data_IF_240393587556
#
_entry.id   IF_240393587556
#
_cell.length_a   1.000
_cell.length_b   1.000
_cell.length_c   1.000
_cell.angle_alpha   90.00
_cell.angle_beta   90.00
_cell.angle_gamma   90.00
#
_symmetry.space_group_name_H-M   'P 1'
#
loop_
_entity.id
_entity.type
_entity.pdbx_description
1 polymer ?
#
# COMPACT_ATOMS: atom_id res chain seq x y z
N UNK A 1 -27.43 -25.28 16.45
CA UNK A 1 -26.83 -25.09 14.90
C UNK A 1 -26.10 -23.62 15.67
N UNK A 2 -24.60 -23.38 14.84
CA UNK A 2 -24.29 -24.37 14.38
C UNK A 2 -22.75 -24.03 14.27
N UNK A 3 -22.21 -23.83 15.13
CA UNK A 3 -20.72 -22.80 15.21
C UNK A 3 -19.83 -23.56 13.99
N UNK A 4 -19.45 -22.36 12.98
CA UNK A 4 -18.64 -22.46 11.65
C UNK A 4 -16.96 -22.22 12.37
N UNK A 5 -16.57 -23.83 12.61
CA UNK A 5 -15.52 -23.85 13.27
C UNK A 5 -14.79 -23.91 12.00
N UNK A 6 -13.98 -22.69 11.78
CA UNK A 6 -13.11 -22.55 10.67
C UNK A 6 -11.76 -23.92 10.56
N UNK A 7 -11.21 -24.66 9.58
CA UNK A 7 -10.06 -25.40 10.07
C UNK A 7 -8.90 -24.68 10.02
N UNK A 8 -8.30 -24.85 11.25
CA UNK A 8 -7.25 -23.88 11.48
C UNK A 8 -6.10 -25.13 10.84
N UNK A 9 -5.56 -24.49 9.77
CA UNK A 9 -4.26 -25.09 9.25
C UNK A 9 -3.12 -25.10 9.85
N UNK A 10 -2.95 -26.28 10.32
CA UNK A 10 -1.84 -26.18 11.56
C UNK A 10 -0.38 -26.24 11.26
N UNK A 11 0.16 -26.24 9.56
CA UNK A 11 1.35 -26.37 8.93
C UNK A 11 2.01 -25.13 9.19
N UNK A 12 1.01 -24.03 8.78
CA UNK A 12 1.94 -22.53 8.95
C UNK A 12 2.36 -22.39 10.23
N UNK A 13 2.24 -22.91 11.69
CA UNK A 13 2.63 -22.31 12.79
C UNK A 13 4.01 -22.63 13.21
N UNK A 14 4.47 -23.57 12.74
CA UNK A 14 6.15 -23.92 13.09
C UNK A 14 7.35 -22.89 12.58
N UNK A 15 7.32 -21.93 12.21
CA UNK A 15 8.47 -20.97 11.43
C UNK A 15 7.99 -18.99 12.49
N UNK A 16 6.33 -18.71 13.16
CA UNK A 16 6.68 -17.86 12.72
C UNK A 16 5.47 -17.14 13.93
N UNK A 17 5.13 -18.45 14.90
CA UNK A 17 4.47 -17.62 15.99
C UNK A 17 3.27 -16.77 15.91
N UNK A 18 2.90 -16.19 15.17
CA UNK A 18 1.62 -15.06 14.82
C UNK A 18 0.34 -15.68 14.53
N UNK A 19 -0.86 -15.42 15.13
CA UNK A 19 -2.00 -16.37 14.39
C UNK A 19 -2.12 -15.60 13.33
N UNK A 20 -1.90 -15.10 12.34
CA UNK A 20 -1.78 -13.90 11.14
C UNK A 20 -0.69 -14.46 10.81
N UNK A 21 -0.17 -15.37 9.68
CA UNK A 21 1.15 -15.84 9.26
C UNK A 21 2.18 -15.46 8.72
N UNK A 22 1.40 -14.24 8.05
CA UNK A 22 2.50 -12.81 7.58
C UNK A 22 2.02 -11.96 8.07
N UNK A 23 2.58 -10.92 8.59
CA UNK A 23 2.38 -9.56 9.78
C UNK A 23 2.24 -8.42 8.80
N UNK A 24 1.00 -7.41 8.73
CA UNK A 24 0.86 -6.91 7.90
C UNK A 24 1.57 -5.92 6.96
N UNK A 25 2.38 -5.38 8.50
CA UNK A 25 3.66 -4.42 7.75
C UNK A 25 4.20 -5.54 5.96
N UNK A 26 4.58 -6.62 6.37
CA UNK A 26 5.36 -7.50 5.33
C UNK A 26 4.41 -7.31 4.26
N UNK A 27 3.47 -7.60 4.53
CA UNK A 27 2.11 -7.81 2.72
C UNK A 27 2.23 -6.47 2.49
N UNK A 28 2.24 -5.55 3.21
CA UNK A 28 2.04 -3.92 2.32
C UNK A 28 3.86 -3.96 2.02
N UNK A 29 4.74 -3.89 2.95
CA UNK A 29 5.93 -4.01 2.25
C UNK A 29 6.48 -4.89 0.92
N UNK A 30 5.79 -6.11 0.92
CA UNK A 30 5.51 -7.00 -0.52
C UNK A 30 4.91 -5.90 -1.61
N UNK A 31 3.98 -5.58 -1.43
CA UNK A 31 3.68 -4.45 -2.40
C UNK A 31 4.34 -3.09 -2.52
N UNK A 32 5.14 -2.79 -1.35
CA UNK A 32 6.19 -1.52 -1.89
C UNK A 32 7.19 -1.94 -2.83
N UNK A 33 7.76 -3.37 -2.50
CA UNK A 33 9.00 -3.63 -2.94
C UNK A 33 8.60 -3.65 -4.69
N UNK A 34 7.59 -4.55 -4.95
CA UNK A 34 6.89 -4.66 -6.32
C UNK A 34 6.84 -3.49 -7.47
N UNK A 35 5.93 -2.54 -6.44
CA UNK A 35 5.78 -1.19 -7.26
C UNK A 35 6.83 -0.55 -8.19
N UNK A 36 8.15 -0.05 -7.71
CA UNK A 36 9.40 0.35 -7.82
C UNK A 36 9.81 -0.72 -9.07
N UNK A 37 9.93 -2.10 -8.90
CA UNK A 37 10.28 -3.23 -9.74
C UNK A 37 9.22 -3.00 -11.21
N UNK A 38 8.11 -2.92 -10.77
CA UNK A 38 7.30 -2.53 -12.15
C UNK A 38 7.47 -1.84 -13.13
N UNK A 39 8.29 -0.18 -11.94
CA UNK A 39 8.02 1.24 -13.28
C UNK A 39 9.63 0.73 -13.84
N UNK A 40 10.60 -0.11 -13.52
CA UNK A 40 11.37 -0.05 -13.51
C UNK A 40 11.78 -1.20 -15.34
N UNK A 41 10.70 -2.04 -15.20
CA UNK A 41 10.17 -2.97 -16.21
C UNK A 41 9.48 -2.06 -17.19
N UNK A 42 8.52 -1.01 -16.97
CA UNK A 42 8.13 0.02 -17.71
C UNK A 42 9.13 0.63 -18.44
N UNK A 43 10.49 0.72 -17.73
CA UNK A 43 11.22 2.09 -18.38
C UNK A 43 12.27 1.25 -19.78
N UNK A 44 12.49 -0.56 -18.87
CA UNK A 44 13.02 -1.33 -20.28
C UNK A 44 12.44 -1.43 -21.61
N UNK A 45 10.95 -1.72 -21.36
CA UNK A 45 9.93 -1.96 -22.22
C UNK A 45 10.06 -0.39 -23.44
N UNK A 46 9.55 0.16 -22.51
CA UNK A 46 9.73 1.89 -23.45
C UNK A 46 10.78 1.80 -24.05
N UNK A 47 12.30 1.47 -23.43
CA UNK A 47 13.46 1.65 -24.23
C UNK A 47 13.66 0.71 -25.31
N UNK A 48 13.27 -0.48 -24.99
CA UNK A 48 13.21 -1.06 -26.07
C UNK A 48 11.79 -0.34 -27.58
N UNK A 49 10.95 -0.26 -27.00
CA UNK A 49 9.55 0.47 -27.92
C UNK A 49 10.71 1.42 -28.67
N UNK A 50 11.10 2.45 -27.44
CA UNK A 50 11.72 3.73 -28.48
C UNK A 50 13.06 3.26 -29.62
N UNK A 51 13.79 2.43 -29.18
CA UNK A 51 14.82 2.22 -30.23
C UNK A 51 14.17 1.55 -31.08
N UNK A 52 13.22 0.84 -31.17
CA UNK A 52 12.06 -0.11 -32.33
C UNK A 52 12.08 1.33 -32.87
N UNK A 53 11.30 2.41 -32.45
CA UNK A 53 10.38 3.36 -33.36
C UNK A 53 11.88 4.16 -34.43
N UNK A 54 13.00 4.49 -33.37
CA UNK A 54 13.86 5.27 -34.13
C UNK A 54 14.81 4.56 -35.57
N UNK A 55 14.51 2.98 -35.22
CA UNK A 55 15.15 2.41 -36.44
C UNK A 55 14.22 2.38 -37.46
N UNK A 56 12.79 2.15 -36.93
CA UNK A 56 12.02 1.97 -38.13
C UNK A 56 11.57 3.33 -38.91
N UNK A 57 12.08 5.02 -38.92
CA UNK A 57 11.05 5.22 -39.35
C UNK A 57 10.34 6.33 -38.45
N UNK A 58 10.26 6.33 -37.12
CA UNK A 58 9.44 6.61 -36.62
C UNK A 58 8.06 5.51 -36.00
N UNK A 59 8.06 4.48 -36.62
CA UNK A 59 6.75 3.50 -36.57
C UNK A 59 7.59 2.11 -35.64
N UNK A 60 6.88 1.78 -34.28
CA UNK A 60 7.54 0.62 -33.90
C UNK A 60 6.68 -0.08 -34.11
N UNK A 61 6.97 -1.28 -34.79
CA UNK A 61 6.15 -2.69 -34.84
C UNK A 61 6.36 -3.57 -33.62
N UNK A 62 5.61 -3.23 -32.56
CA UNK A 62 5.58 -3.52 -30.86
C UNK A 62 4.15 -4.31 -30.36
N UNK A 63 3.92 -5.34 -30.64
CA UNK A 63 2.83 -5.40 -29.98
C UNK A 63 2.61 -4.71 -28.81
N UNK A 64 1.03 -4.77 -28.58
CA UNK A 64 0.42 -4.03 -27.12
C UNK A 64 0.68 -5.11 -25.85
N UNK A 65 0.79 -6.67 -26.15
CA UNK A 65 1.18 -7.10 -25.26
C UNK A 65 2.91 -7.00 -24.28
N UNK A 66 3.32 -6.33 -25.03
CA UNK A 66 4.55 -5.78 -24.12
C UNK A 66 4.14 -4.80 -22.60
N UNK A 67 2.74 -4.21 -22.59
CA UNK A 67 2.50 -3.56 -21.55
C UNK A 67 1.81 -4.80 -20.43
N UNK A 68 1.85 -5.94 -20.78
CA UNK A 68 1.55 -7.03 -19.92
C UNK A 68 2.27 -7.22 -18.88
N UNK A 69 3.59 -7.36 -19.24
CA UNK A 69 4.63 -7.14 -17.65
C UNK A 69 4.24 -6.66 -16.64
N UNK A 70 4.28 -4.75 -17.20
CA UNK A 70 4.09 -4.07 -16.32
C UNK A 70 2.57 -3.68 -15.73
N UNK A 71 1.74 -4.27 -16.46
CA UNK A 71 0.39 -3.98 -15.58
C UNK A 71 0.01 -5.32 -14.71
N UNK A 72 0.90 -6.86 -14.76
CA UNK A 72 0.24 -7.60 -14.38
C UNK A 72 0.91 -7.34 -12.53
N UNK A 73 2.49 -6.86 -12.76
CA UNK A 73 3.30 -6.44 -11.37
C UNK A 73 3.09 -5.34 -10.94
N UNK A 74 1.81 -4.33 -11.84
CA UNK A 74 1.44 -3.18 -10.62
C UNK A 74 0.26 -3.73 -9.93
N UNK A 75 -0.88 -5.27 -10.38
CA UNK A 75 -1.92 -5.13 -10.49
C UNK A 75 -1.48 -6.47 -8.99
N UNK A 76 -0.24 -6.74 -9.20
CA UNK A 76 0.11 -7.56 -7.91
C UNK A 76 0.61 -7.03 -6.47
N UNK A 77 1.45 -5.97 -7.20
CA UNK A 77 1.80 -4.62 -6.00
C UNK A 77 0.26 -3.95 -5.35
N UNK A 78 -0.73 -3.57 -6.22
CA UNK A 78 -2.18 -3.11 -5.72
C UNK A 78 -2.40 -4.23 -4.57
N UNK A 79 -2.75 -5.45 -5.21
CA UNK A 79 -3.51 -6.40 -4.53
C UNK A 79 -2.95 -6.31 -2.69
N UNK A 80 -1.44 -6.67 -2.70
CA UNK A 80 -0.89 -6.66 -1.59
C UNK A 80 -1.25 -5.51 -1.25
N UNK A 81 -1.25 -3.81 -1.40
CA UNK A 81 -1.14 -3.39 -0.72
C UNK A 81 -2.41 -3.06 0.12
N UNK A 82 -3.71 -3.50 -1.31
CA UNK A 82 -5.32 -3.57 -0.84
C UNK A 82 -5.59 -4.32 0.75
N UNK A 83 -5.09 -5.73 0.20
CA UNK A 83 -5.16 -6.27 1.21
C UNK A 83 -4.10 -5.81 2.60
N UNK A 84 -3.25 -5.48 2.34
CA UNK A 84 -2.30 -4.95 4.22
C UNK A 84 -3.39 -3.73 4.49
N UNK A 85 -3.48 -2.72 3.81
CA UNK A 85 -4.63 -1.55 4.08
C UNK A 85 -6.23 -2.19 4.64
N UNK A 86 -6.75 -3.10 4.37
CA UNK A 86 -8.12 -3.38 4.74
C UNK A 86 -8.07 -4.12 5.67
N UNK A 87 -6.71 -5.10 5.82
CA UNK A 87 -7.02 -5.87 7.75
C UNK A 87 -6.21 -4.87 8.65
N UNK A 88 -5.39 -3.80 8.26
CA UNK A 88 -4.95 -2.61 9.06
C UNK A 88 -5.96 -1.88 9.66
N UNK A 89 -7.27 -1.32 8.82
CA UNK A 89 -8.36 -0.46 8.78
C UNK A 89 -9.53 -1.65 9.95
N UNK A 90 -9.56 -3.13 9.53
CA UNK A 90 -10.24 -3.52 10.25
C UNK A 90 -9.70 -4.18 11.68
N UNK A 91 -8.05 -4.05 11.99
CA UNK A 91 -7.64 -4.38 12.74
C UNK A 91 -7.35 -3.11 14.08
N UNK A 92 -7.31 -1.99 13.55
CA UNK A 92 -6.91 -0.95 14.86
C UNK A 92 -7.82 0.07 14.59
N UNK A 93 -8.85 0.12 13.97
CA UNK A 93 -9.77 1.05 13.88
C UNK A 93 -11.16 0.81 14.54
N UNK A 94 -12.47 1.27 15.64
CA UNK A 94 -13.44 0.77 15.97
C UNK A 94 -14.34 0.75 14.71
N UNK A 95 -15.44 0.12 14.75
CA UNK A 95 -16.15 0.60 13.43
C UNK A 95 -17.13 1.57 12.86
N UNK A 96 -17.13 2.56 14.21
CA UNK A 96 -16.81 4.31 13.86
C UNK A 96 -16.15 5.01 13.24
N UNK A 97 -15.07 4.53 13.53
CA UNK A 97 -13.88 5.43 12.48
C UNK A 97 -13.79 4.55 11.27
N UNK A 98 -14.15 3.24 10.51
CA UNK A 98 -13.83 3.27 9.23
C UNK A 98 -14.50 4.23 8.35
N UNK A 99 -15.48 4.97 8.10
CA UNK A 99 -16.21 6.07 7.83
C UNK A 99 -15.03 7.04 7.41
N UNK A 100 -14.70 7.74 8.45
CA UNK A 100 -13.27 8.81 8.29
C UNK A 100 -12.27 7.81 7.86
N UNK A 101 -11.82 6.65 7.88
CA UNK A 101 -10.54 5.93 7.35
C UNK A 101 -11.02 6.00 6.10
N UNK A 102 -12.30 5.27 5.10
CA UNK A 102 -12.50 5.62 4.04
C UNK A 102 -12.19 7.17 3.25
N UNK A 103 -13.04 8.04 4.09
CA UNK A 103 -12.71 9.28 3.73
C UNK A 103 -11.41 9.78 3.31
N UNK A 104 -10.59 9.25 4.20
CA UNK A 104 -9.17 9.80 4.10
C UNK A 104 -8.28 9.25 3.01
N UNK A 105 -8.76 7.93 2.75
CA UNK A 105 -8.05 7.27 1.76
C UNK A 105 -8.51 7.99 0.37
N UNK A 106 -10.24 8.04 0.30
CA UNK A 106 -10.08 9.26 -1.04
C UNK A 106 -9.60 10.83 -0.89
N UNK A 107 -9.32 11.19 -0.15
CA UNK A 107 -8.72 12.25 0.15
C UNK A 107 -7.18 11.68 -0.35
N UNK A 108 -6.65 10.81 0.16
CA UNK A 108 -5.18 10.73 0.08
C UNK A 108 -5.02 10.21 -1.75
N UNK A 109 -5.97 9.65 -1.88
CA UNK A 109 -6.15 9.45 -3.54
C UNK A 109 -6.06 10.48 -4.43
N UNK A 110 -6.96 11.26 -3.97
CA UNK A 110 -7.14 13.13 -4.77
C UNK A 110 -5.52 13.50 -4.48
N UNK A 111 -4.80 13.46 -3.46
CA UNK A 111 -3.72 14.53 -3.45
C UNK A 111 -2.53 13.28 -3.78
N UNK A 112 -2.83 12.09 -4.13
CA UNK A 112 -2.25 11.32 -5.00
C UNK A 112 -1.99 11.30 -6.73
N UNK A 113 -3.27 12.26 -7.01
CA UNK A 113 -3.47 12.65 -8.37
C UNK A 113 -3.14 13.97 -8.94
N UNK A 114 -3.01 15.11 -7.66
CA UNK A 114 -2.17 15.83 -7.89
C UNK A 114 -0.89 16.17 -7.81
N UNK A 115 -0.24 15.40 -6.85
CA UNK A 115 1.34 15.34 -6.98
C UNK A 115 1.54 14.21 -8.38
N UNK A 116 0.88 13.46 -9.00
CA UNK A 116 1.13 13.05 -10.01
C UNK A 116 1.32 14.44 -11.56
N UNK A 117 0.40 15.20 -11.03
CA UNK A 117 0.32 16.34 -12.14
C UNK A 117 1.69 17.09 -12.15
N UNK A 118 1.86 17.11 -10.78
CA UNK A 118 2.74 18.37 -10.33
C UNK A 118 3.84 17.74 -10.78
N UNK A 119 4.43 16.51 -10.21
CA UNK A 119 5.64 15.33 -11.08
C UNK A 119 5.41 15.67 -12.67
N UNK A 120 4.61 15.66 -13.06
CA UNK A 120 4.59 15.65 -14.88
C UNK A 120 5.62 17.15 -15.41
N UNK A 121 4.85 18.25 -14.29
CA UNK A 121 5.44 19.03 -14.79
C UNK A 121 6.38 19.78 -14.27
N UNK A 122 6.51 19.59 -13.34
CA UNK A 122 8.09 19.34 -12.54
C UNK A 122 8.96 19.09 -13.87
N UNK A 123 8.85 17.72 -13.82
CA UNK A 123 9.80 16.72 -15.07
C UNK A 123 9.83 17.81 -16.49
N UNK A 124 8.94 18.02 -16.92
CA UNK A 124 8.78 18.87 -17.83
C UNK A 124 9.38 20.03 -18.31
N UNK A 125 9.04 21.24 -17.13
CA UNK A 125 10.23 22.34 -16.32
C UNK A 125 11.33 22.51 -16.34
N UNK A 126 11.87 20.81 -15.75
CA UNK A 126 13.05 20.94 -15.55
C UNK A 126 14.03 20.52 -16.72
N UNK A 127 13.26 19.91 -17.56
CA UNK A 127 14.19 18.99 -18.72
C UNK A 127 14.01 19.97 -20.03
N UNK A 128 13.10 20.52 -19.86
CA UNK A 128 13.23 21.84 -21.27
C UNK A 128 13.53 23.00 -21.20
N UNK A 129 14.79 22.93 -19.72
CA UNK A 129 15.24 24.06 -19.33
C UNK A 129 16.73 24.65 -20.31
N UNK A 130 16.80 23.36 -20.79
CA UNK A 130 18.48 23.70 -21.53
C UNK A 130 18.13 23.86 -23.07
N UNK A 131 17.72 23.87 -23.84
CA UNK A 131 16.87 23.68 -25.31
C UNK A 131 16.79 22.20 -25.90
N UNK A 132 16.93 21.60 -24.66
CA UNK A 132 16.69 19.83 -24.75
C UNK A 132 15.11 19.54 -25.03
N UNK A 133 14.78 19.19 -26.15
CA UNK A 133 13.45 17.68 -26.11
C UNK A 133 13.12 17.08 -24.26
N UNK A 134 11.78 17.68 -23.72
CA UNK A 134 11.47 17.16 -22.43
C UNK A 134 11.33 15.74 -22.67
N UNK A 135 11.59 15.10 -21.43
CA UNK A 135 11.25 13.49 -21.22
C UNK A 135 9.78 13.34 -21.71
N UNK A 136 8.94 14.51 -21.31
CA UNK A 136 7.37 14.25 -21.51
C UNK A 136 7.20 14.75 -22.45
N UNK A 137 7.13 14.92 -23.81
CA UNK A 137 6.63 15.62 -25.15
C UNK A 137 5.89 15.01 -25.87
N UNK A 138 5.34 15.87 -26.36
CA UNK A 138 3.70 15.67 -27.24
C UNK A 138 3.90 14.18 -28.18
N UNK A 139 5.67 14.16 -28.85
CA UNK A 139 5.35 13.29 -29.70
C UNK A 139 6.64 11.93 -28.73
N UNK A 140 6.19 10.59 -28.44
CA UNK A 140 6.57 9.82 -27.71
C UNK A 140 7.64 9.38 -28.01
N UNK A 141 7.90 9.24 -29.49
CA UNK A 141 9.43 8.53 -30.25
C UNK A 141 10.44 9.63 -29.52
N UNK A 142 10.53 10.91 -29.52
CA UNK A 142 11.06 11.95 -29.28
C UNK A 142 11.64 12.17 -28.02
N UNK A 143 10.38 12.25 -27.20
CA UNK A 143 10.46 12.26 -25.63
C UNK A 143 11.04 10.77 -25.03
N UNK A 144 12.05 10.77 -24.13
CA UNK A 144 12.46 9.93 -23.00
C UNK A 144 11.77 9.60 -21.93
N UNK A 145 10.63 9.09 -22.09
CA UNK A 145 9.81 7.97 -21.50
C UNK A 145 10.27 7.57 -20.30
N UNK A 146 10.66 6.83 -20.72
CA UNK A 146 12.04 6.07 -19.81
C UNK A 146 12.51 6.16 -18.80
N UNK A 147 13.16 7.66 -19.11
CA UNK A 147 13.61 8.18 -17.73
C UNK A 147 12.59 8.81 -16.85
N UNK A 148 11.55 9.16 -17.21
CA UNK A 148 10.21 9.07 -16.38
C UNK A 148 9.85 8.24 -15.64
N UNK A 149 10.15 6.87 -16.17
CA UNK A 149 9.80 5.21 -15.38
C UNK A 149 10.25 5.33 -14.60
N UNK A 150 12.12 5.95 -14.78
CA UNK A 150 13.37 5.74 -13.71
C UNK A 150 13.22 6.45 -12.59
N UNK A 151 12.73 7.62 -12.58
CA UNK A 151 12.15 8.31 -11.83
C UNK A 151 11.05 8.47 -11.20
N UNK A 152 10.35 7.78 -11.29
CA UNK A 152 9.29 7.51 -10.69
C UNK A 152 9.38 6.58 -9.70
N UNK A 153 10.48 5.25 -10.08
CA UNK A 153 11.13 4.21 -9.68
C UNK A 153 12.04 4.41 -8.43
N UNK A 154 12.71 5.50 -8.58
CA UNK A 154 13.47 6.04 -7.35
C UNK A 154 12.51 6.92 -6.52
N UNK A 155 11.35 7.25 -6.80
CA UNK A 155 10.44 7.76 -5.73
C UNK A 155 9.77 6.79 -5.22
N UNK A 156 9.58 5.72 -5.62
CA UNK A 156 8.64 4.44 -4.89
C UNK A 156 10.03 4.06 -4.16
N UNK A 157 11.42 3.71 -4.58
CA UNK A 157 12.72 2.97 -3.73
C UNK A 157 12.41 4.13 -2.15
N UNK A 158 12.66 5.45 -2.47
CA UNK A 158 12.58 6.19 -1.31
C UNK A 158 11.37 5.86 -0.37
N UNK A 159 10.52 6.01 -1.06
CA UNK A 159 9.17 5.27 -0.44
C UNK A 159 9.46 4.19 0.39
N UNK A 160 9.72 2.85 -0.15
CA UNK A 160 10.34 2.22 0.33
C UNK A 160 11.40 2.24 1.68
N UNK A 161 12.11 2.95 1.60
CA UNK A 161 13.06 3.06 2.60
C UNK A 161 12.61 3.75 3.94
N UNK A 162 11.45 4.94 3.72
CA UNK A 162 11.01 5.52 4.34
C UNK A 162 9.88 4.60 5.59
N UNK A 163 9.12 3.39 4.84
CA UNK A 163 8.23 2.55 4.68
C UNK A 163 8.99 1.65 6.03
N UNK A 164 10.37 1.10 5.46
CA UNK A 164 11.15 0.00 6.18
C UNK A 164 11.74 1.23 7.63
N UNK A 165 12.07 2.08 7.38
CA UNK A 165 12.70 3.20 9.03
C UNK A 165 11.36 3.29 9.43
N UNK A 166 10.25 3.62 9.29
CA UNK A 166 9.06 3.37 9.87
C UNK A 166 8.52 1.98 10.30
N UNK A 167 8.70 1.17 9.97
CA UNK A 167 8.56 -0.34 10.21
C UNK A 167 9.42 -0.63 11.28
N UNK A 168 10.78 -0.05 11.10
CA UNK A 168 11.30 -0.40 12.05
C UNK A 168 11.42 0.22 13.46
N UNK A 169 11.11 1.87 13.23
CA UNK A 169 10.80 2.26 14.56
C UNK A 169 9.17 2.37 15.10
N UNK A 170 8.28 1.21 14.12
CA UNK A 170 7.33 0.65 14.68
C UNK A 170 7.18 -0.95 15.78
N UNK A 171 7.71 -0.58 16.85
CA UNK A 171 7.38 -1.39 18.07
C UNK A 171 6.39 -1.93 17.84
N UNK A 172 6.00 -3.58 17.44
CA UNK A 172 5.10 -3.91 17.61
C UNK A 172 4.49 -4.33 18.98
N UNK A 173 3.57 -2.90 19.45
CA UNK A 173 3.11 -2.93 20.89
C UNK A 173 2.71 -4.13 21.23
N UNK A 174 2.59 -4.70 21.94
CA UNK A 174 2.38 -5.97 22.97
C UNK A 174 0.81 -5.06 23.43
N UNK A 175 0.12 -5.18 22.13
CA UNK A 175 -1.37 -4.76 22.54
C UNK A 175 -2.06 -6.02 22.76
N UNK A 176 -1.76 -7.00 23.44
CA UNK A 176 -2.25 -8.03 23.86
C UNK A 176 -2.23 -7.97 25.61
N UNK A 177 -1.92 -7.18 25.93
CA UNK A 177 -1.49 -6.88 27.49
C UNK A 177 -2.57 -6.20 28.08
N UNK A 178 -2.34 -4.73 27.30
CA UNK A 178 -3.04 -3.44 28.09
C UNK A 178 -4.55 -3.24 27.59
N UNK A 179 -4.57 -4.02 26.85
CA UNK A 179 -6.27 -3.72 25.89
C UNK A 179 -7.02 -5.06 26.58
N UNK A 180 -6.57 -5.95 26.96
CA UNK A 180 -7.15 -7.18 27.10
C UNK A 180 -7.32 -6.82 28.98
N UNK A 181 -6.30 -6.00 29.31
CA UNK A 181 -6.42 -5.77 31.24
C UNK A 181 -7.41 -4.22 31.29
N UNK A 182 -7.59 -3.37 30.60
CA UNK A 182 -8.25 -2.46 30.50
C UNK A 182 -9.38 -2.64 30.30
N UNK A 183 -9.71 -3.64 29.54
CA UNK A 183 -11.69 -4.17 29.23
C UNK A 183 -11.83 -4.98 30.39
N UNK A 184 -10.89 -5.77 31.21
CA UNK A 184 -11.13 -6.74 32.36
C UNK A 184 -10.99 -5.93 33.90
N UNK A 185 -10.95 -4.80 33.61
CA UNK A 185 -10.79 -3.98 34.59
C UNK A 185 -12.10 -2.88 34.98
N UNK A 186 -12.55 -3.03 33.54
CA UNK A 186 -13.84 -1.79 32.94
C UNK A 186 -15.20 -2.78 33.50
N UNK A 187 -15.26 -4.15 32.82
CA UNK A 187 -15.69 -5.16 33.12
C UNK A 187 -15.84 -5.60 34.53
N UNK A 188 -14.53 -5.48 35.21
CA UNK A 188 -14.83 -5.32 36.47
C UNK A 188 -15.82 -4.33 37.76
N UNK A 189 -14.95 -3.45 37.44
CA UNK A 189 -16.18 -1.67 38.24
C UNK A 189 -17.54 -2.35 37.60
N UNK A 190 -17.66 -2.35 36.67
CA UNK A 190 -19.19 -2.24 36.16
C UNK A 190 -20.64 -3.69 36.86
N UNK A 191 -19.46 -4.98 36.79
CA UNK A 191 -20.17 -5.79 37.89
C UNK A 191 -20.12 -5.48 39.31
N UNK A 192 -19.14 -5.03 39.93
CA UNK A 192 -19.44 -4.54 41.53
C UNK A 192 -19.99 -3.40 41.51
N UNK A 193 -20.28 -2.24 40.43
CA UNK A 193 -21.11 -1.28 41.05
C UNK A 193 -23.05 -2.16 40.72
N UNK A 194 -23.44 -2.69 39.59
CA UNK A 194 -24.45 -3.64 39.37
C UNK A 194 -24.57 -4.50 40.77
N UNK A 195 -23.93 -5.25 41.53
CA UNK A 195 -24.05 -6.03 42.81
C UNK A 195 -24.30 -5.12 44.35
N UNK A 196 -23.58 -3.84 44.28
CA UNK A 196 -23.84 -3.25 44.98
C UNK A 196 -25.10 -2.19 45.15
N UNK A 197 -25.45 -2.09 43.65
CA UNK A 197 -27.09 -1.33 43.44
C UNK A 197 -28.36 -2.69 43.88
N UNK A 198 -28.15 -3.70 43.63
CA UNK A 198 -28.86 -5.09 44.49
C UNK A 198 -29.09 -5.59 45.77
N UNK A 199 -27.85 -5.04 46.25
CA UNK A 199 -28.11 -5.42 47.59
C UNK A 199 -28.68 -4.45 48.30
N UNK A 200 -28.74 -3.45 48.17
CA UNK A 200 -29.02 -2.08 48.94
C UNK A 200 -30.66 -1.67 48.79
N UNK A 201 -31.19 -2.96 47.89
CA UNK A 201 -32.77 -2.60 47.24
C UNK A 201 -33.75 -3.47 48.64
N UNK A 202 -34.33 -2.20 49.48
CA UNK A 202 -35.29 -2.84 50.20
C UNK A 202 -36.18 -3.69 50.47
N UNK A 203 -36.04 -5.44 50.53
CA UNK A 203 -36.99 -6.24 50.39
C UNK A 203 -38.46 -5.65 50.92
N UNK A 204 -38.85 -5.87 49.62
CA UNK A 204 -40.82 -5.86 50.57
C UNK A 204 -41.32 -6.65 49.64
#
# INVERSE_FOLDING_TARGET
MGALQYPANRRARRFTGVESGITLLQRQGIGLVISPISMVVAGLVEHKRRNSALSNGGKSPMSVLWLAPQLILMGIAEAFNAVGQIEFYNKQFPEQMLTLAGSLFFVTLAGANYLSTALANITRKVTTRDGHTSWLTDDINLGKLDYYFYFIALIGVLNLFYFLICSHYYQYKSMSLHAEESIKVHTKEEAEAEVNANTDAPKK
#
